data_IF_546137158186
#
_entry.id   IF_546137158186
#
_cell.length_a   1.000
_cell.length_b   1.000
_cell.length_c   1.000
_cell.angle_alpha   90.00
_cell.angle_beta   90.00
_cell.angle_gamma   90.00
#
_symmetry.space_group_name_H-M   'P 1'
#
loop_
_entity.id
_entity.type
_entity.pdbx_description
1 polymer ?
#
# COMPACT_ATOMS: atom_id res chain seq x y z
N UNK A 1 -5.64 -1.06 5.01
CA UNK A 1 -4.25 -0.60 4.30
C UNK A 1 -4.70 0.72 3.79
N UNK A 2 -3.97 1.97 4.86
CA UNK A 2 -3.43 3.33 4.85
C UNK A 2 -2.54 3.47 3.96
N UNK A 3 -2.62 4.30 3.15
CA UNK A 3 -1.58 5.30 2.48
C UNK A 3 -0.37 5.61 3.58
N UNK A 4 0.72 5.43 2.76
CA UNK A 4 1.86 5.95 3.30
C UNK A 4 1.46 7.55 2.79
N UNK A 5 1.50 8.21 4.30
CA UNK A 5 1.49 9.57 4.39
C UNK A 5 2.62 10.30 4.87
N UNK A 6 2.89 11.75 4.58
CA UNK A 6 4.23 12.24 5.32
C UNK A 6 3.95 12.93 6.97
N UNK A 7 2.29 12.42 7.02
CA UNK A 7 2.40 12.41 8.44
C UNK A 7 2.63 11.42 9.38
N UNK A 8 2.09 10.24 8.59
CA UNK A 8 2.48 8.73 9.53
C UNK A 8 4.13 8.62 9.28
N UNK A 9 4.70 8.77 8.31
CA UNK A 9 6.22 8.68 8.44
C UNK A 9 6.69 9.47 9.14
N UNK A 10 6.55 10.88 9.64
CA UNK A 10 7.21 11.63 10.42
C UNK A 10 6.71 10.99 12.18
N UNK A 11 5.68 10.53 12.09
CA UNK A 11 5.23 9.84 13.24
C UNK A 11 5.80 8.63 13.55
N UNK A 12 6.62 7.62 12.70
CA UNK A 12 7.23 7.29 13.12
C UNK A 12 9.01 6.99 13.22
N UNK A 13 9.04 7.90 12.39
CA UNK A 13 10.36 8.72 12.71
C UNK A 13 10.80 9.10 13.95
N UNK A 14 9.87 9.69 14.47
CA UNK A 14 9.85 10.45 15.55
C UNK A 14 9.71 9.49 16.91
N UNK A 15 9.31 8.23 16.79
CA UNK A 15 9.06 7.18 17.45
C UNK A 15 10.18 6.60 17.42
N UNK A 16 10.46 6.41 16.49
CA UNK A 16 12.10 5.58 16.07
C UNK A 16 13.55 6.41 16.56
N UNK A 17 13.22 7.60 16.98
CA UNK A 17 14.03 8.67 17.16
C UNK A 17 13.78 9.07 18.51
N UNK A 18 12.85 8.74 19.22
CA UNK A 18 12.80 8.65 20.73
C UNK A 18 13.46 7.16 21.23
N UNK A 19 13.48 6.26 20.84
CA UNK A 19 14.09 5.19 20.96
C UNK A 19 15.49 5.12 21.19
N UNK A 20 15.91 4.40 22.48
CA UNK A 20 17.69 4.51 22.82
C UNK A 20 18.70 4.27 21.77
N UNK A 21 19.45 5.20 22.12
CA UNK A 21 20.62 5.03 20.96
C UNK A 21 21.68 3.85 20.26
N UNK A 22 20.74 2.40 20.67
CA UNK A 22 21.35 1.11 20.27
C UNK A 22 21.59 1.38 18.44
N UNK A 23 21.89 2.56 18.18
CA UNK A 23 22.13 3.43 16.53
C UNK A 23 21.16 2.66 15.71
N UNK A 24 21.54 3.05 14.29
CA UNK A 24 20.55 2.43 13.26
C UNK A 24 19.68 0.94 13.10
N UNK A 25 20.24 0.19 14.20
CA UNK A 25 19.80 -0.98 14.23
C UNK A 25 18.46 -1.68 13.97
N UNK A 26 17.76 -2.48 13.04
CA UNK A 26 16.75 -3.38 13.13
C UNK A 26 16.41 -4.15 14.01
N UNK A 27 16.60 -4.01 15.61
CA UNK A 27 16.29 -4.71 16.18
C UNK A 27 15.02 -3.87 17.58
N UNK A 28 14.75 -4.97 18.59
CA UNK A 28 13.92 -4.93 19.60
C UNK A 28 12.85 -4.24 19.01
N UNK A 29 12.33 -2.49 19.48
CA UNK A 29 11.28 -1.98 19.57
C UNK A 29 11.25 -1.40 18.35
N UNK A 30 12.64 -0.89 17.50
CA UNK A 30 12.85 -0.73 16.12
C UNK A 30 12.13 -1.69 15.39
N UNK A 31 12.57 -2.94 15.42
CA UNK A 31 11.89 -3.83 14.29
C UNK A 31 10.44 -3.66 14.72
N UNK A 32 9.77 -3.58 16.00
CA UNK A 32 8.43 -3.81 16.41
C UNK A 32 7.87 -3.00 15.15
N UNK A 33 8.44 -1.49 15.55
CA UNK A 33 7.75 0.00 14.32
C UNK A 33 7.77 -0.31 13.04
N UNK A 34 9.21 -1.16 12.69
CA UNK A 34 8.89 -1.01 10.91
C UNK A 34 7.79 -2.49 10.92
N UNK A 35 7.68 -3.30 11.22
CA UNK A 35 6.51 -4.43 11.53
C UNK A 35 5.34 -3.82 11.62
N UNK A 36 4.98 -2.69 12.06
CA UNK A 36 3.48 -2.12 12.45
C UNK A 36 3.31 -1.38 11.23
N UNK A 37 4.47 -0.52 11.13
CA UNK A 37 4.32 0.26 9.57
C UNK A 37 4.46 -0.19 8.43
N UNK A 38 4.77 -1.35 8.49
CA UNK A 38 4.61 -2.24 7.12
C UNK A 38 3.02 -2.71 6.93
N UNK A 39 2.46 -3.39 8.16
CA UNK A 39 0.90 -3.70 7.64
C UNK A 39 0.17 -2.83 8.36
N UNK A 40 0.54 -1.66 8.10
CA UNK A 40 -0.14 -0.16 8.45
C UNK A 40 -0.56 -0.12 6.88
N UNK A 41 0.51 0.47 6.44
CA UNK A 41 0.87 0.78 5.14
C UNK A 41 0.58 -0.35 4.12
N UNK A 42 1.22 -1.44 3.95
CA UNK A 42 1.29 -2.15 3.30
C UNK A 42 2.68 -2.19 2.34
N UNK A 43 3.94 -1.93 3.34
CA UNK A 43 5.24 -1.97 2.67
C UNK A 43 6.19 -2.98 2.72
N UNK A 44 6.85 -2.52 1.85
CA UNK A 44 7.75 -3.54 2.10
C UNK A 44 9.22 -3.59 3.15
N UNK A 45 9.68 -4.85 3.25
CA UNK A 45 10.38 -4.52 4.61
C UNK A 45 11.88 -3.46 4.45
N UNK A 46 12.05 -3.48 3.67
CA UNK A 46 13.67 -2.16 2.91
C UNK A 46 12.42 -0.79 3.31
N UNK A 47 11.59 -0.39 2.62
CA UNK A 47 10.57 0.66 2.74
C UNK A 47 10.74 1.20 3.72
N UNK A 48 10.13 -0.19 4.46
CA UNK A 48 9.55 0.62 5.94
C UNK A 48 11.19 1.03 6.77
N UNK A 49 12.11 -0.08 6.53
CA UNK A 49 13.13 0.67 7.30
C UNK A 49 13.44 2.19 6.72
N UNK A 50 13.42 2.61 5.53
CA UNK A 50 14.17 3.61 5.02
C UNK A 50 12.91 4.65 5.48
N UNK A 51 11.98 4.42 5.15
CA UNK A 51 10.79 5.59 5.72
C UNK A 51 11.07 5.71 7.14
N UNK A 52 11.25 5.07 8.30
CA UNK A 52 11.59 4.93 9.67
C UNK A 52 13.09 6.22 9.80
N UNK A 53 14.33 5.46 8.97
CA UNK A 53 15.44 6.08 9.26
C UNK A 53 15.37 7.65 8.25
N UNK A 54 13.94 7.61 7.88
CA UNK A 54 14.28 9.38 7.00
C UNK A 54 14.68 8.86 5.24
N UNK A 55 15.04 8.00 5.07
CA UNK A 55 15.32 8.04 3.26
C UNK A 55 14.39 7.86 2.77
N UNK A 56 14.13 8.48 1.14
CA UNK A 56 13.42 8.29 0.40
C UNK A 56 11.87 8.29 0.35
N UNK A 57 11.29 9.74 1.83
CA UNK A 57 10.53 9.16 2.18
C UNK A 57 9.06 9.61 1.03
N UNK A 58 9.74 10.98 0.46
CA UNK A 58 8.89 11.54 -0.98
C UNK A 58 8.63 10.12 -1.47
N UNK A 59 9.61 9.35 -2.31
CA UNK A 59 9.53 8.73 -3.30
C UNK A 59 8.49 7.34 -2.97
N UNK A 60 8.43 7.43 -1.85
CA UNK A 60 7.70 6.01 -1.43
C UNK A 60 5.99 6.57 -1.49
N UNK A 61 5.88 8.16 -0.90
CA UNK A 61 4.66 8.52 -0.69
C UNK A 61 4.41 8.67 -2.20
N UNK A 62 4.79 9.15 -3.29
CA UNK A 62 4.41 9.33 -4.70
C UNK A 62 4.68 7.65 -5.52
N UNK A 63 5.33 6.90 -4.74
CA UNK A 63 5.40 5.59 -5.37
C UNK A 63 3.45 5.06 -5.24
N UNK A 64 3.44 5.17 -4.00
CA UNK A 64 2.17 4.19 -3.36
C UNK A 64 1.10 5.24 -3.55
N UNK A 65 0.94 6.50 -3.67
CA UNK A 65 -0.28 7.51 -4.50
C UNK A 65 -0.52 6.94 -6.11
N UNK A 66 0.39 6.72 -6.60
CA UNK A 66 0.32 6.41 -8.07
C UNK A 66 -0.42 4.75 -8.02
N UNK A 67 0.17 4.13 -7.31
CA UNK A 67 -0.50 2.91 -7.47
C UNK A 67 -1.59 2.40 -7.02
N UNK A 68 -2.17 3.28 -5.89
CA UNK A 68 -3.58 3.10 -5.55
C UNK A 68 -4.49 3.88 -6.99
N UNK A 69 -3.85 5.30 -7.20
CA UNK A 69 -4.91 5.60 -8.74
C UNK A 69 -4.54 4.53 -9.64
N UNK A 70 -4.15 3.92 -9.72
CA UNK A 70 -3.85 2.59 -10.77
C UNK A 70 -4.76 1.18 -10.66
N UNK A 71 -4.79 1.40 -9.13
CA UNK A 71 -5.18 -0.21 -8.42
C UNK A 71 -7.07 0.08 -8.45
N UNK A 72 -6.97 1.35 -8.63
CA UNK A 72 -8.40 2.18 -8.48
C UNK A 72 -9.07 2.03 -9.81
N UNK A 73 -8.05 2.41 -10.60
CA UNK A 73 -8.28 2.45 -12.24
C UNK A 73 -8.81 0.76 -12.66
N UNK A 74 -7.96 -0.01 -12.62
CA UNK A 74 -8.29 -1.75 -13.02
C UNK A 74 -9.02 -2.41 -12.57
N UNK A 75 -9.55 -1.48 -11.29
CA UNK A 75 -11.13 -2.29 -10.53
C UNK A 75 -12.37 -1.65 -11.31
N UNK A 76 -12.08 -0.27 -11.75
CA UNK A 76 -13.24 0.09 -12.56
C UNK A 76 -13.35 -0.73 -13.87
N UNK A 77 -12.35 -0.80 -14.47
CA UNK A 77 -12.42 -1.43 -15.61
C UNK A 77 -12.55 -2.76 -16.03
N UNK A 78 -12.25 -3.66 -14.70
CA UNK A 78 -12.60 -5.01 -14.32
C UNK A 78 -14.14 -5.01 -14.02
N UNK A 79 -14.77 -4.77 -13.13
CA UNK A 79 -16.46 -4.22 -12.73
C UNK A 79 -17.20 -4.02 -14.41
N UNK A 80 -16.48 -2.78 -14.75
CA UNK A 80 -17.33 -2.48 -16.27
C UNK A 80 -16.82 -3.45 -17.40
N UNK A 81 -16.36 -4.44 -17.27
CA UNK A 81 -16.05 -5.79 -18.14
C UNK A 81 -17.06 -7.06 -17.67
N UNK A 82 -17.43 -6.61 -16.51
CA UNK A 82 -18.04 -7.68 -16.24
C UNK A 82 -19.50 -7.70 -16.52
N UNK A 83 -20.28 -6.48 -16.95
CA UNK A 83 -21.47 -6.67 -17.38
C UNK A 83 -21.92 -6.49 -18.96
N UNK A 84 -20.71 -6.70 -20.02
CA UNK A 84 -21.18 -6.88 -21.16
C UNK A 84 -21.06 -8.79 -21.34
N UNK A 85 -20.28 -9.47 -20.75
CA UNK A 85 -20.37 -10.69 -21.17
C UNK A 85 -21.74 -11.97 -20.35
N UNK A 86 -22.54 -11.02 -19.78
CA UNK A 86 -23.78 -11.37 -19.51
C UNK A 86 -25.48 -11.64 -20.44
N UNK A 87 -24.79 -10.45 -21.47
CA UNK A 87 -26.06 -10.21 -22.83
C UNK A 87 -25.98 -10.90 -24.03
N UNK A 88 -25.96 -11.71 -24.35
CA UNK A 88 -25.69 -12.98 -25.18
C UNK A 88 -26.19 -14.50 -25.56
N UNK A 89 -27.76 -14.27 -24.71
CA UNK A 89 -28.12 -15.82 -25.04
C UNK A 89 -29.63 -15.75 -25.32
N UNK A 90 -29.61 -14.61 -26.42
CA UNK A 90 -31.51 -14.45 -27.24
C UNK A 90 -31.68 -16.04 -27.40
N UNK A 91 -33.08 -15.92 -26.94
CA UNK A 91 -33.83 -17.14 -28.02
C UNK A 91 -33.99 -17.30 -29.07
N UNK A 92 -34.00 -18.29 -29.46
CA UNK A 92 -34.65 -19.25 -31.00
C UNK A 92 -35.01 -20.27 -30.68
N UNK A 93 -36.06 -20.38 -30.36
CA UNK A 93 -37.27 -20.84 -31.31
C UNK A 93 -37.12 -22.00 -31.77
N UNK A 94 -37.51 -23.33 -31.35
CA UNK A 94 -38.23 -23.97 -31.87
C UNK A 94 -38.54 -24.25 -33.61
N UNK A 95 -37.99 -25.23 -34.27
CA UNK A 95 -38.85 -26.12 -35.20
C UNK A 95 -39.11 -27.61 -35.19
N UNK A 96 -40.14 -28.24 -34.88
CA UNK A 96 -40.37 -29.71 -35.60
C UNK A 96 -39.73 -31.04 -35.46
#
# INVERSE_FOLDING_TARGET
>A
MELLSRAIAKEYQKAAGALADEGLQDIGERRALRIELQKRCGLTELEAVNVINGHHVQDYIAKYERKREEDERKQRDQDNGRMDEGGRRKRESHEF
#
